data_IF_127176889776
#
_entry.id   IF_127176889776
#
_cell.length_a   1.000
_cell.length_b   1.000
_cell.length_c   1.000
_cell.angle_alpha   90.00
_cell.angle_beta   90.00
_cell.angle_gamma   90.00
#
_symmetry.space_group_name_H-M   'P 1'
#
loop_
_entity.id
_entity.type
_entity.pdbx_description
1 polymer ?
#
# COMPACT_ATOMS: atom_id res chain seq x y z
N UNK A 1 0.65 -22.02 -2.29
CA UNK A 1 0.89 -20.42 -1.42
C UNK A 1 -0.75 -20.76 -1.30
N UNK A 2 -0.88 -20.16 -0.14
CA UNK A 2 -2.62 -19.58 -0.02
C UNK A 2 -3.20 -18.05 -0.53
N UNK A 3 -3.57 -18.02 -1.82
CA UNK A 3 -4.19 -16.84 -2.31
C UNK A 3 -5.45 -16.38 -1.55
N UNK A 4 -5.42 -15.03 -1.19
CA UNK A 4 -6.60 -14.34 -0.41
C UNK A 4 -7.02 -13.60 -1.90
N UNK A 5 -8.88 -13.39 -2.27
CA UNK A 5 -9.00 -12.98 -3.20
C UNK A 5 -8.98 -11.21 -3.03
N UNK A 6 -8.92 -10.15 -4.18
CA UNK A 6 -9.21 -9.28 -3.76
C UNK A 6 -9.81 -8.39 -2.97
N UNK A 7 -9.00 -7.92 -2.06
CA UNK A 7 -9.87 -7.34 -0.77
C UNK A 7 -9.72 -5.80 -1.16
N UNK A 8 -10.81 -5.27 -0.93
CA UNK A 8 -11.51 -3.86 -0.68
C UNK A 8 -11.58 -3.21 0.43
N UNK A 9 -11.79 -1.76 0.74
CA UNK A 9 -11.78 -0.84 1.55
C UNK A 9 -12.69 -1.41 2.96
N UNK A 10 -13.70 -2.28 2.16
CA UNK A 10 -15.33 -2.98 2.95
C UNK A 10 -14.34 -4.05 3.70
N UNK A 11 -13.43 -4.56 3.36
CA UNK A 11 -12.80 -5.35 4.21
C UNK A 11 -12.38 -5.26 6.11
N UNK A 12 -13.56 -6.18 6.24
CA UNK A 12 -13.43 -5.67 8.14
C UNK A 12 -12.46 -6.67 8.84
N UNK A 13 -11.54 -6.99 8.32
CA UNK A 13 -10.64 -7.28 8.79
C UNK A 13 -10.92 -9.03 9.21
N UNK A 14 -10.01 -9.58 10.39
CA UNK A 14 -9.92 -10.79 11.15
C UNK A 14 -8.75 -11.38 10.94
N UNK A 15 -8.29 -12.67 11.08
CA UNK A 15 -7.06 -13.07 11.39
C UNK A 15 -6.84 -14.40 10.53
N UNK A 16 -5.78 -14.64 9.38
CA UNK A 16 -5.51 -15.08 8.61
C UNK A 16 -4.35 -15.59 8.52
N UNK A 17 -3.41 -16.45 9.28
CA UNK A 17 -2.09 -16.80 9.67
C UNK A 17 -1.50 -17.31 8.72
N UNK A 18 -2.19 -18.12 7.76
CA UNK A 18 -1.73 -18.84 6.72
C UNK A 18 -2.24 -17.91 4.98
N UNK A 19 -2.65 -17.36 5.35
CA UNK A 19 -2.27 -16.06 3.87
C UNK A 19 -1.03 -15.36 3.19
N UNK A 20 -0.50 -15.70 2.30
CA UNK A 20 0.72 -15.54 2.33
C UNK A 20 1.00 -14.08 0.83
N UNK A 21 -0.18 -13.86 0.61
CA UNK A 21 -0.59 -13.59 -1.03
C UNK A 21 -1.78 -12.65 -0.77
N UNK A 22 -1.36 -11.40 -1.27
CA UNK A 22 -2.87 -10.26 -0.79
C UNK A 22 -2.68 -9.19 -1.98
N UNK A 23 -4.30 -9.40 -2.57
CA UNK A 23 -3.96 -8.72 -3.40
C UNK A 23 -5.15 -7.28 -3.16
N UNK A 24 -4.43 -5.81 -3.09
CA UNK A 24 -5.60 -5.02 -2.58
C UNK A 24 -6.29 -4.44 -3.54
N UNK A 25 -7.08 -3.60 -4.05
CA UNK A 25 -8.28 -3.09 -4.66
C UNK A 25 -8.54 -1.59 -4.23
N UNK A 26 -8.62 -1.05 -4.23
CA UNK A 26 -9.81 0.44 -3.74
C UNK A 26 -10.65 1.03 -4.40
N UNK A 27 -12.18 0.97 -3.64
CA UNK A 27 -13.43 1.07 -4.29
C UNK A 27 -13.59 2.80 -4.01
N UNK A 28 -12.66 3.63 -2.95
CA UNK A 28 -12.63 4.56 -2.54
C UNK A 28 -11.31 4.92 -1.76
N UNK A 29 -10.44 6.13 -1.62
CA UNK A 29 -9.06 6.45 -1.30
C UNK A 29 -8.51 5.77 -0.49
N UNK A 30 -7.36 5.29 -0.14
CA UNK A 30 -6.84 4.31 0.69
C UNK A 30 -6.55 5.07 1.68
N UNK A 31 -6.70 4.70 3.06
CA UNK A 31 -7.19 5.05 3.80
C UNK A 31 -5.76 4.39 5.30
N UNK A 32 -5.20 5.04 5.81
CA UNK A 32 -4.08 4.63 6.85
C UNK A 32 -4.35 3.29 7.78
N UNK A 33 -5.74 3.34 8.32
CA UNK A 33 -6.24 2.69 8.89
C UNK A 33 -7.09 1.00 8.07
N UNK A 34 -7.16 1.36 6.58
CA UNK A 34 -7.23 -0.12 6.01
C UNK A 34 -5.87 -0.97 5.53
N UNK A 35 -4.96 -0.02 5.73
CA UNK A 35 -3.60 -0.75 5.71
C UNK A 35 -3.32 -1.44 6.92
N UNK A 36 -3.35 -0.49 8.27
CA UNK A 36 -3.58 -0.89 9.20
C UNK A 36 -4.46 -2.24 9.79
N UNK A 37 -5.31 -2.42 9.19
CA UNK A 37 -6.13 -3.70 9.07
C UNK A 37 -6.10 -4.47 8.63
N UNK A 38 -5.06 -4.56 7.08
CA UNK A 38 -4.30 -5.15 6.64
C UNK A 38 -3.29 -6.10 7.44
N UNK A 39 -2.50 -5.30 7.93
CA UNK A 39 -1.26 -5.71 8.39
C UNK A 39 -1.42 -6.78 9.93
N UNK A 40 -2.48 -6.55 10.72
CA UNK A 40 -2.98 -6.70 11.25
C UNK A 40 -3.61 -8.52 11.12
N UNK A 41 -4.17 -8.27 10.04
CA UNK A 41 -5.37 -9.10 9.75
C UNK A 41 -4.01 -10.79 8.58
N UNK A 42 -3.07 -10.28 8.17
CA UNK A 42 -2.06 -11.03 7.56
C UNK A 42 -1.15 -10.90 7.79
N UNK A 43 -0.43 -11.35 8.99
CA UNK A 43 1.06 -10.96 9.92
C UNK A 43 2.08 -11.84 9.32
N UNK A 44 1.66 -12.48 8.46
CA UNK A 44 2.34 -13.70 8.01
C UNK A 44 2.87 -13.25 6.33
N UNK A 45 2.19 -11.98 6.01
CA UNK A 45 1.73 -11.80 4.18
C UNK A 45 3.32 -11.70 4.05
N UNK A 46 3.95 -13.08 2.80
CA UNK A 46 4.80 -12.55 1.89
C UNK A 46 4.84 -11.53 0.77
N UNK A 47 3.64 -11.69 -0.07
CA UNK A 47 3.49 -10.59 -1.14
C UNK A 47 2.34 -9.97 -1.04
N UNK A 48 2.53 -9.05 -1.45
CA UNK A 48 1.32 -7.89 -1.31
C UNK A 48 0.96 -7.13 -2.56
N UNK A 49 0.23 -7.00 -3.43
CA UNK A 49 0.01 -6.61 -4.72
C UNK A 49 -1.10 -5.22 -4.16
N UNK A 50 -0.84 -4.47 -5.02
CA UNK A 50 -1.66 -2.76 -5.23
C UNK A 50 -2.17 -2.88 -6.73
N UNK A 51 -3.76 -2.82 -6.80
CA UNK A 51 -4.20 -2.44 -8.02
C UNK A 51 -5.21 -1.28 -8.37
N UNK A 52 -4.70 -0.13 -8.14
CA UNK A 52 -5.69 0.91 -8.67
C UNK A 52 -5.57 1.82 -9.97
N UNK A 53 -5.85 1.79 -10.87
CA UNK A 53 -6.06 2.19 -12.03
C UNK A 53 -6.56 3.67 -11.75
N UNK A 54 -7.43 4.21 -11.53
CA UNK A 54 -8.18 5.48 -11.43
C UNK A 54 -7.53 6.05 -10.51
N UNK A 55 -7.12 7.57 -10.74
CA UNK A 55 -6.52 8.51 -9.08
C UNK A 55 -7.89 8.69 -8.31
N UNK A 56 -7.36 8.92 -7.07
CA UNK A 56 -8.17 8.95 -6.27
C UNK A 56 -9.30 10.00 -5.92
N UNK A 57 -8.67 11.21 -6.84
CA UNK A 57 -9.45 12.37 -7.16
C UNK A 57 -10.82 12.07 -8.21
N UNK A 58 -10.69 10.68 -8.81
CA UNK A 58 -11.75 10.90 -9.77
C UNK A 58 -12.55 9.97 -8.63
N UNK A 59 -12.40 9.31 -7.57
CA UNK A 59 -13.50 8.68 -6.65
C UNK A 59 -14.08 9.39 -5.52
N UNK A 60 -14.36 10.41 -6.12
CA UNK A 60 -15.00 11.43 -5.34
C UNK A 60 -16.35 11.14 -4.53
N UNK A 61 -15.92 10.87 -3.35
CA UNK A 61 -17.13 10.70 -2.15
C UNK A 61 -17.00 10.64 -0.48
N UNK A 62 -15.33 10.55 -0.76
CA UNK A 62 -14.68 10.28 0.50
C UNK A 62 -13.79 11.33 0.72
N UNK A 63 -14.03 11.77 1.72
CA UNK A 63 -12.85 13.22 2.28
C UNK A 63 -12.06 12.36 3.10
N UNK A 64 -10.91 11.96 2.50
CA UNK A 64 -9.83 11.56 3.03
C UNK A 64 -9.31 12.11 4.47
N UNK A 65 -9.67 12.36 5.56
CA UNK A 65 -9.31 12.43 6.47
C UNK A 65 -7.24 12.47 7.05
N UNK A 66 -6.95 12.33 5.87
CA UNK A 66 -5.25 12.33 6.74
C UNK A 66 -4.82 13.07 7.01
N UNK A 67 -5.04 13.44 8.35
CA UNK A 67 -3.97 14.23 9.33
C UNK A 67 -2.85 13.33 9.60
N UNK A 68 -1.96 13.30 8.99
CA UNK A 68 -0.68 12.59 8.87
C UNK A 68 0.39 12.65 10.64
N UNK A 69 -0.47 13.56 11.42
CA UNK A 69 0.47 13.54 12.80
C UNK A 69 0.63 13.00 13.72
N UNK A 70 -0.58 12.33 13.64
CA UNK A 70 -0.65 11.00 14.86
C UNK A 70 -0.51 9.30 14.01
N UNK A 71 -0.25 8.98 13.12
CA UNK A 71 -0.44 7.76 12.46
C UNK A 71 0.21 6.71 12.79
N UNK A 72 -0.01 5.62 13.55
CA UNK A 72 0.68 4.42 14.17
C UNK A 72 1.38 4.02 12.49
N UNK A 73 2.99 3.74 12.77
CA UNK A 73 3.66 3.01 12.25
C UNK A 73 3.27 1.65 11.82
N UNK A 74 2.87 0.98 10.36
CA UNK A 74 2.52 -0.07 10.13
C UNK A 74 3.63 -0.82 9.87
N UNK A 75 4.18 -1.76 10.29
CA UNK A 75 5.17 -2.98 10.07
C UNK A 75 4.79 -3.98 9.54
N UNK A 76 5.24 -4.38 8.07
CA UNK A 76 4.55 -5.99 7.29
C UNK A 76 5.86 -6.37 7.60
N UNK A 77 6.16 -7.44 8.87
CA UNK A 77 7.37 -8.02 9.11
C UNK A 77 7.97 -9.21 8.18
N UNK A 78 7.28 -9.86 7.58
CA UNK A 78 7.70 -11.02 6.20
C UNK A 78 7.11 -10.65 4.91
N UNK A 79 7.17 -9.24 4.77
CA UNK A 79 6.59 -9.12 3.09
C UNK A 79 8.31 -8.86 2.92
N UNK A 80 7.94 -9.73 1.55
CA UNK A 80 9.60 -9.59 1.00
C UNK A 80 9.47 -9.16 -0.62
N UNK A 81 7.95 -9.31 -1.22
CA UNK A 81 7.56 -8.97 -2.33
C UNK A 81 6.83 -7.79 -2.25
N UNK A 82 6.76 -6.60 -3.35
CA UNK A 82 5.57 -5.37 -3.27
C UNK A 82 5.29 -5.31 -4.87
N UNK A 83 4.08 -5.83 -4.93
CA UNK A 83 3.75 -5.33 -6.98
C UNK A 83 2.95 -4.09 -6.82
N UNK A 84 3.39 -2.96 -7.30
CA UNK A 84 2.88 -1.90 -7.72
C UNK A 84 2.50 -1.71 -9.21
N UNK A 85 1.58 -2.47 -9.61
CA UNK A 85 1.14 -2.73 -10.85
C UNK A 85 -0.32 -2.01 -11.22
N UNK A 86 0.10 -1.19 -12.92
CA UNK A 86 -0.78 -0.65 -13.07
C UNK A 86 -1.76 0.45 -12.17
N UNK A 87 -1.19 0.99 -11.04
CA UNK A 87 -1.50 1.68 -9.95
C UNK A 87 -1.12 3.38 -10.85
N UNK A 88 -2.08 4.31 -9.90
CA UNK A 88 -1.90 5.65 -10.59
C UNK A 88 -1.02 6.51 -9.48
N UNK A 89 0.03 7.48 -9.78
CA UNK A 89 0.86 7.67 -9.54
C UNK A 89 0.33 8.73 -8.01
N UNK A 90 -0.79 8.53 -7.57
CA UNK A 90 -1.08 8.92 -6.32
C UNK A 90 -1.64 7.91 -5.33
N UNK A 91 -1.44 7.09 -5.52
CA UNK A 91 -2.12 5.78 -4.55
C UNK A 91 -0.18 5.25 -4.46
N UNK A 92 0.69 5.49 -5.20
CA UNK A 92 2.49 4.96 -5.57
C UNK A 92 2.75 6.09 -4.15
N UNK A 93 2.55 7.64 -4.50
CA UNK A 93 2.80 8.23 -2.92
C UNK A 93 2.34 8.01 -1.98
N UNK A 94 1.13 8.37 -1.77
CA UNK A 94 0.35 8.28 -0.44
C UNK A 94 0.96 5.91 0.26
N UNK A 95 1.17 5.32 -0.66
CA UNK A 95 1.33 4.52 -0.01
C UNK A 95 3.52 4.16 0.49
N UNK A 96 4.19 4.52 -0.38
CA UNK A 96 5.61 5.00 -0.23
C UNK A 96 5.73 6.23 0.93
N UNK A 97 5.07 6.90 0.89
CA UNK A 97 5.58 8.14 1.57
C UNK A 97 4.80 9.00 2.59
N UNK A 98 3.03 8.44 2.97
CA UNK A 98 2.33 9.05 3.33
C UNK A 98 1.77 7.84 4.76
N UNK A 99 1.65 6.58 4.30
CA UNK A 99 1.08 5.89 5.21
C UNK A 99 2.25 5.28 6.44
N UNK A 100 3.00 6.03 6.51
CA UNK A 100 4.05 5.69 7.30
C UNK A 100 4.46 4.04 7.33
N UNK A 101 3.92 3.25 6.26
CA UNK A 101 4.58 2.32 5.97
C UNK A 101 5.94 1.54 5.88
N UNK A 102 6.32 0.80 7.06
CA UNK A 102 7.85 0.22 6.92
C UNK A 102 8.15 -0.81 6.58
N UNK A 103 8.97 -0.76 5.39
CA UNK A 103 9.49 -2.81 4.87
C UNK A 103 10.22 -3.07 5.76
N UNK A 104 10.98 -4.25 5.69
CA UNK A 104 12.12 -4.71 6.26
C UNK A 104 13.02 -4.35 5.33
N UNK A 105 14.50 -4.25 5.44
CA UNK A 105 15.35 -4.39 4.49
C UNK A 105 15.17 -5.52 3.67
N UNK A 106 15.43 -5.98 1.98
CA UNK A 106 15.47 -6.88 0.92
C UNK A 106 13.50 -7.12 0.50
N UNK A 107 12.92 -6.21 0.42
CA UNK A 107 11.56 -5.86 -0.23
C UNK A 107 11.76 -6.06 -1.48
N UNK A 108 11.45 -7.11 -2.36
CA UNK A 108 11.48 -6.65 -3.65
C UNK A 108 10.09 -5.66 -4.07
N UNK A 109 10.81 -4.76 -4.57
CA UNK A 109 9.41 -3.49 -5.61
C UNK A 109 10.04 -3.67 -6.97
N UNK A 110 8.50 -4.27 -7.26
CA UNK A 110 8.17 -4.65 -8.77
C UNK A 110 6.97 -3.02 -8.86
N UNK A 111 7.47 -2.12 -9.47
CA UNK A 111 6.84 -0.96 -9.95
C UNK A 111 7.52 -0.35 -11.56
N UNK A 112 6.27 0.60 -12.18
CA UNK A 112 6.76 0.94 -13.74
C UNK A 112 7.80 1.89 -12.69
N UNK A 113 9.05 1.75 -13.69
CA UNK A 113 10.52 3.22 -13.75
C UNK A 113 9.70 4.23 -13.55
N UNK A 114 8.97 4.45 -14.71
CA UNK A 114 8.36 6.09 -14.91
C UNK A 114 7.60 6.29 -14.12
N UNK A 115 6.60 5.68 -13.17
CA UNK A 115 5.31 6.00 -11.86
C UNK A 115 6.75 6.17 -11.16
N UNK A 116 7.61 5.33 -10.68
CA UNK A 116 8.61 5.60 -9.73
C UNK A 116 9.63 6.92 -9.50
N UNK A 117 9.98 7.64 -10.92
CA UNK A 117 10.42 8.52 -11.18
C UNK A 117 10.10 9.66 -10.95
N UNK A 118 8.29 9.50 -11.62
CA UNK A 118 7.54 10.99 -11.13
C UNK A 118 7.18 10.85 -9.99
N UNK A 119 6.83 9.86 -9.35
CA UNK A 119 6.56 10.07 -7.77
C UNK A 119 7.63 10.43 -7.30
N UNK A 120 8.68 10.05 -6.93
CA UNK A 120 10.22 10.75 -6.15
C UNK A 120 10.47 12.17 -7.03
N UNK A 121 9.88 12.71 -7.99
CA UNK A 121 10.91 13.56 -8.66
C UNK A 121 12.04 13.46 -9.26
N UNK A 122 12.34 12.39 -10.08
CA UNK A 122 13.72 11.44 -10.60
C UNK A 122 14.35 11.52 -9.21
N UNK A 123 14.31 10.91 -8.64
CA UNK A 123 14.84 10.44 -6.80
C UNK A 123 15.31 11.74 -6.34
N UNK A 124 14.81 12.87 -6.81
CA UNK A 124 15.31 13.95 -5.92
C UNK A 124 14.57 14.82 -4.77
N UNK A 125 13.61 14.25 -4.60
CA UNK A 125 12.58 13.96 -3.49
C UNK A 125 13.88 13.96 -1.87
N UNK A 126 13.43 14.64 -1.11
CA UNK A 126 14.20 14.69 0.26
C UNK A 126 13.76 13.06 0.89
N UNK A 127 12.21 12.70 0.76
CA UNK A 127 12.12 11.30 1.64
C UNK A 127 12.65 10.33 0.61
N UNK A 128 13.55 10.43 -0.17
CA UNK A 128 13.82 9.20 -1.31
C UNK A 128 15.63 9.54 -1.38
N UNK A 129 15.90 10.67 -1.14
CA UNK A 129 17.62 10.79 -0.66
C UNK A 129 18.04 9.57 0.80
N UNK A 130 18.63 8.96 0.25
CA UNK A 130 19.59 8.52 1.08
C UNK A 130 21.17 8.85 1.55
#
# INVERSE_FOLDING_TARGET
MQYYGIITNNFPGGLFEYVRVVSLFDEYPFEHDFFLRIQKSFPFMETLSLNNYKSQNDKQSYQSNNDNRNLSLIKYSFLNELFIINVHDDYIKEFLFDTKTCFQNNVDLHIKYESLERVTQHFTRDATRI
#
